data_IF_101378901013
#
_entry.id   IF_101378901013
#
_cell.length_a   1.000
_cell.length_b   1.000
_cell.length_c   1.000
_cell.angle_alpha   90.00
_cell.angle_beta   90.00
_cell.angle_gamma   90.00
#
_symmetry.space_group_name_H-M   'P 1'
#
loop_
_entity.id
_entity.type
_entity.pdbx_description
1 polymer ?
#
# COMPACT_ATOMS: atom_id res chain seq x y z
N UNK A 1 -26.87 -36.49 16.41
CA UNK A 1 -27.43 -35.58 17.42
C UNK A 1 -28.94 -35.37 17.36
N UNK A 2 -29.33 -35.36 19.01
CA UNK A 2 -30.91 -35.42 19.31
C UNK A 2 -31.91 -34.36 18.58
N UNK A 3 -32.93 -34.69 18.71
CA UNK A 3 -34.05 -33.37 17.84
C UNK A 3 -33.98 -31.90 18.96
N UNK A 4 -33.36 -32.14 20.06
CA UNK A 4 -33.72 -30.61 20.66
C UNK A 4 -32.46 -29.81 20.48
N UNK A 5 -31.26 -30.41 20.28
CA UNK A 5 -30.06 -30.02 19.85
C UNK A 5 -30.14 -29.73 18.53
N UNK A 6 -30.53 -30.21 17.46
CA UNK A 6 -30.55 -29.81 15.97
C UNK A 6 -31.91 -28.68 16.10
N UNK A 7 -33.00 -28.30 16.71
CA UNK A 7 -34.12 -27.18 16.75
C UNK A 7 -32.84 -26.15 17.43
N UNK A 8 -31.89 -25.94 18.33
CA UNK A 8 -31.93 -25.43 19.03
C UNK A 8 -30.50 -24.49 18.19
N UNK A 9 -29.54 -25.58 16.95
CA UNK A 9 -28.52 -24.87 16.07
C UNK A 9 -28.97 -24.17 15.14
N UNK A 10 -30.70 -25.21 14.75
CA UNK A 10 -30.87 -23.89 13.67
C UNK A 10 -31.53 -22.97 14.00
N UNK A 11 -32.24 -22.46 14.91
CA UNK A 11 -32.58 -21.49 15.92
C UNK A 11 -31.58 -20.22 16.03
N UNK A 12 -30.24 -20.53 15.78
CA UNK A 12 -28.94 -20.04 15.78
C UNK A 12 -29.31 -19.07 14.47
N UNK A 13 -29.49 -19.35 13.37
CA UNK A 13 -29.84 -18.66 12.21
C UNK A 13 -30.86 -17.55 11.80
N UNK A 14 -30.30 -16.42 11.75
CA UNK A 14 -31.63 -15.57 12.21
C UNK A 14 -30.93 -14.13 11.48
N UNK A 15 -32.00 -13.37 11.20
CA UNK A 15 -31.69 -12.23 10.44
C UNK A 15 -31.07 -11.34 10.96
N UNK A 16 -30.32 -11.86 11.85
CA UNK A 16 -29.25 -11.01 12.99
C UNK A 16 -28.24 -10.99 12.86
N UNK A 17 -27.90 -12.75 11.65
CA UNK A 17 -26.87 -13.25 11.39
C UNK A 17 -25.94 -11.97 10.69
N UNK A 18 -25.09 -12.03 11.13
CA UNK A 18 -23.77 -10.90 10.47
C UNK A 18 -22.91 -12.46 9.59
N UNK A 19 -21.73 -12.98 10.16
CA UNK A 19 -21.07 -14.25 9.87
C UNK A 19 -21.05 -15.14 10.72
N UNK A 20 -20.26 -16.97 10.12
CA UNK A 20 -20.22 -17.57 10.85
C UNK A 20 -18.94 -18.29 10.23
N UNK A 21 -17.90 -18.08 11.72
CA UNK A 21 -16.59 -19.00 11.47
C UNK A 21 -16.67 -20.40 11.89
N UNK A 22 -16.68 -21.73 10.99
CA UNK A 22 -16.57 -23.08 11.33
C UNK A 22 -15.05 -23.45 11.66
N UNK A 23 -14.66 -24.45 13.06
CA UNK A 23 -13.16 -24.62 12.78
C UNK A 23 -13.40 -25.90 13.17
N UNK A 24 -11.81 -26.38 13.80
CA UNK A 24 -11.61 -27.41 14.19
C UNK A 24 -12.33 -28.68 13.43
N UNK A 25 -11.73 -28.92 12.48
CA UNK A 25 -12.20 -30.12 11.67
C UNK A 25 -11.94 -31.29 12.28
N UNK A 26 -12.57 -32.44 12.13
CA UNK A 26 -12.58 -33.91 12.33
C UNK A 26 -11.25 -34.41 11.48
N UNK A 27 -10.73 -35.41 12.26
CA UNK A 27 -9.23 -35.88 11.15
C UNK A 27 -10.09 -36.87 9.54
N UNK A 28 -10.58 -37.23 9.60
CA UNK A 28 -11.57 -37.36 8.11
C UNK A 28 -12.21 -36.59 7.69
N UNK A 29 -12.05 -35.15 8.29
CA UNK A 29 -12.85 -34.39 7.12
C UNK A 29 -12.10 -33.32 6.18
N UNK A 30 -12.22 -33.44 5.15
CA UNK A 30 -11.16 -32.58 4.06
C UNK A 30 -11.07 -31.33 3.98
N UNK A 31 -12.18 -30.77 5.09
CA UNK A 31 -12.15 -29.02 5.20
C UNK A 31 -11.62 -28.80 5.90
N UNK A 32 -10.97 -27.22 5.89
CA UNK A 32 -10.00 -27.12 7.14
C UNK A 32 -11.17 -26.12 7.99
N UNK A 33 -11.46 -25.49 6.96
CA UNK A 33 -12.72 -24.33 7.68
C UNK A 33 -13.70 -23.91 6.48
N UNK A 34 -15.14 -23.62 7.71
CA UNK A 34 -15.92 -22.75 6.50
C UNK A 34 -16.21 -21.60 7.39
N UNK A 35 -16.27 -20.31 6.15
CA UNK A 35 -16.56 -19.38 6.61
C UNK A 35 -18.33 -18.81 5.49
N UNK A 36 -19.17 -18.05 6.88
CA UNK A 36 -19.81 -17.90 6.03
C UNK A 36 -20.62 -16.38 6.76
N UNK A 37 -20.92 -15.58 5.15
CA UNK A 37 -21.37 -14.50 5.64
C UNK A 37 -22.69 -13.63 4.62
N UNK A 38 -23.19 -13.02 5.49
CA UNK A 38 -24.62 -12.40 4.87
C UNK A 38 -23.83 -11.46 3.80
N UNK A 39 -24.68 -10.99 2.99
CA UNK A 39 -24.51 -9.93 1.71
C UNK A 39 -25.73 -9.95 0.69
N UNK A 40 -25.71 -8.90 0.44
CA UNK A 40 -26.70 -8.69 -0.71
C UNK A 40 -26.36 -8.85 -2.06
N UNK A 41 -26.80 -9.56 -2.75
CA UNK A 41 -27.00 -9.87 -4.06
C UNK A 41 -27.93 -9.54 -5.35
N UNK A 42 -28.22 -8.74 -6.12
CA UNK A 42 -29.38 -8.12 -7.04
C UNK A 42 -30.32 -8.01 -5.99
N UNK A 43 -29.93 -7.20 -5.05
CA UNK A 43 -31.54 -6.93 -4.39
C UNK A 43 -31.81 -7.82 -3.06
N UNK A 44 -31.00 -8.79 -3.19
CA UNK A 44 -31.48 -9.85 -2.61
C UNK A 44 -30.99 -10.52 -1.13
N UNK A 45 -31.44 -10.49 0.28
CA UNK A 45 -30.23 -10.42 1.02
C UNK A 45 -30.09 -12.52 1.20
N UNK A 46 -28.86 -12.58 0.80
CA UNK A 46 -27.78 -14.44 0.21
C UNK A 46 -26.95 -14.40 1.76
N UNK A 47 -26.17 -15.22 1.60
CA UNK A 47 -25.86 -16.04 2.56
C UNK A 47 -24.25 -16.77 2.05
N UNK A 48 -23.49 -16.49 1.36
CA UNK A 48 -22.39 -16.83 0.82
C UNK A 48 -21.34 -17.68 1.84
N UNK A 49 -21.46 -18.82 1.36
CA UNK A 49 -20.65 -19.78 1.96
C UNK A 49 -19.61 -20.31 1.38
N UNK A 50 -18.57 -19.98 2.22
CA UNK A 50 -16.80 -20.30 1.60
C UNK A 50 -16.26 -21.61 2.64
N UNK A 51 -16.07 -22.97 1.47
CA UNK A 51 -15.46 -23.76 2.13
C UNK A 51 -14.21 -23.69 1.93
N UNK A 52 -13.08 -24.40 2.93
CA UNK A 52 -11.74 -24.30 2.44
C UNK A 52 -11.07 -25.26 2.69
N UNK A 53 -10.34 -26.34 1.55
CA UNK A 53 -9.59 -27.23 1.71
C UNK A 53 -7.75 -26.49 1.92
N UNK A 54 -7.00 -27.49 2.23
CA UNK A 54 -5.97 -27.18 2.13
C UNK A 54 -4.88 -26.56 1.31
N UNK A 55 -5.77 -26.40 0.14
CA UNK A 55 -5.49 -25.76 -1.38
C UNK A 55 -6.05 -25.11 -2.59
N UNK A 56 -7.67 -24.84 -1.70
CA UNK A 56 -8.91 -24.90 -2.37
C UNK A 56 -9.35 -24.03 -1.65
N UNK A 57 -10.64 -23.28 -2.27
CA UNK A 57 -11.55 -22.97 -1.62
C UNK A 57 -13.05 -22.98 -2.83
N UNK A 58 -14.10 -23.29 -2.04
CA UNK A 58 -15.46 -23.72 -3.03
C UNK A 58 -16.08 -22.23 -2.27
N UNK A 59 -17.34 -21.71 -3.17
CA UNK A 59 -18.40 -20.91 -2.90
C UNK A 59 -19.54 -21.39 -3.69
N UNK A 60 -20.25 -21.29 -2.15
CA UNK A 60 -22.02 -21.18 -2.96
C UNK A 60 -22.55 -20.03 -2.13
N UNK A 61 -23.98 -19.33 -2.87
CA UNK A 61 -24.59 -18.69 -2.16
C UNK A 61 -25.67 -19.21 -2.06
N UNK A 62 -26.66 -18.72 -0.80
CA UNK A 62 -27.89 -19.51 -0.38
C UNK A 62 -28.55 -18.96 0.54
N UNK A 63 -29.77 -18.41 0.54
CA UNK A 63 -30.92 -17.85 1.59
C UNK A 63 -30.82 -18.75 2.87
N UNK A 64 -31.39 -17.61 3.71
CA UNK A 64 -31.34 -17.70 5.45
C UNK A 64 -31.96 -19.18 5.53
N UNK A 65 -33.23 -19.71 4.76
CA UNK A 65 -33.85 -20.91 5.40
C UNK A 65 -33.24 -22.25 4.45
N UNK A 66 -32.44 -22.03 3.63
CA UNK A 66 -31.30 -23.22 3.38
C UNK A 66 -30.46 -23.37 4.10
N UNK A 67 -29.56 -21.91 4.60
CA UNK A 67 -28.23 -22.08 5.79
C UNK A 67 -28.76 -22.72 6.87
N UNK A 68 -30.18 -22.53 7.58
CA UNK A 68 -31.19 -23.24 8.73
C UNK A 68 -31.18 -24.20 8.23
N UNK A 69 -31.28 -25.02 7.22
CA UNK A 69 -31.15 -26.43 7.46
C UNK A 69 -29.93 -27.31 7.13
N UNK A 70 -28.70 -26.26 6.31
CA UNK A 70 -27.71 -27.21 6.06
C UNK A 70 -26.37 -26.97 7.77
N UNK A 71 -26.69 -25.86 8.22
CA UNK A 71 -25.61 -25.33 9.00
C UNK A 71 -25.60 -26.38 10.22
N UNK A 72 -26.78 -27.48 11.34
CA UNK A 72 -26.55 -28.58 11.66
C UNK A 72 -25.38 -29.11 11.20
N UNK A 73 -25.47 -29.92 10.48
CA UNK A 73 -24.83 -31.02 9.12
C UNK A 73 -23.40 -30.76 8.89
N UNK A 74 -23.17 -29.30 9.62
CA UNK A 74 -21.47 -29.54 9.53
C UNK A 74 -20.97 -30.14 10.86
N UNK A 75 -21.99 -30.15 12.17
CA UNK A 75 -21.42 -30.46 13.34
C UNK A 75 -21.73 -32.22 13.47
N UNK A 76 -22.16 -32.58 12.47
CA UNK A 76 -22.27 -34.29 12.26
C UNK A 76 -21.49 -34.97 11.64
N UNK A 77 -20.23 -35.02 12.87
CA UNK A 77 -18.58 -35.47 12.40
C UNK A 77 -17.91 -35.30 11.75
N UNK A 78 -17.96 -33.88 11.39
CA UNK A 78 -17.68 -33.22 10.93
C UNK A 78 -16.56 -32.11 11.16
N UNK A 79 -17.01 -31.26 11.89
CA UNK A 79 -16.35 -30.07 12.99
C UNK A 79 -16.84 -29.90 14.38
N UNK A 80 -15.94 -29.48 14.97
CA UNK A 80 -16.38 -28.99 16.82
C UNK A 80 -16.44 -27.65 17.00
N UNK A 81 -16.13 -26.88 16.53
CA UNK A 81 -16.22 -25.51 17.26
C UNK A 81 -16.92 -24.76 15.84
N UNK A 82 -17.78 -23.82 16.19
CA UNK A 82 -18.47 -22.42 15.59
C UNK A 82 -18.33 -21.26 16.44
N UNK A 83 -18.20 -19.91 15.96
CA UNK A 83 -17.85 -18.88 15.84
C UNK A 83 -19.11 -18.49 15.16
N UNK A 84 -20.22 -17.89 15.90
CA UNK A 84 -20.91 -17.11 15.18
C UNK A 84 -21.50 -15.43 15.58
N UNK A 85 -21.13 -14.43 14.96
CA UNK A 85 -21.50 -13.20 15.06
C UNK A 85 -23.18 -12.26 14.80
N UNK A 86 -23.91 -12.58 15.71
CA UNK A 86 -25.10 -11.78 15.74
C UNK A 86 -25.10 -10.45 16.00
N UNK A 87 -25.98 -9.28 15.95
CA UNK A 87 -26.18 -8.29 15.91
C UNK A 87 -26.18 -7.58 17.64
N UNK A 88 -26.30 -8.96 18.26
CA UNK A 88 -26.87 -8.59 19.57
C UNK A 88 -25.76 -9.10 20.64
N UNK A 89 -25.89 -10.46 19.99
CA UNK A 89 -24.88 -11.36 20.92
C UNK A 89 -23.49 -12.44 19.83
N UNK A 90 -22.55 -12.50 20.54
CA UNK A 90 -21.73 -13.76 20.01
C UNK A 90 -22.11 -14.83 20.19
N UNK A 91 -22.48 -15.83 19.45
CA UNK A 91 -22.40 -17.39 19.85
C UNK A 91 -21.15 -17.83 19.65
N UNK A 92 -20.57 -18.88 20.59
CA UNK A 92 -19.85 -19.69 20.41
C UNK A 92 -20.33 -21.17 20.55
N UNK A 93 -19.93 -22.39 19.27
CA UNK A 93 -20.23 -23.57 19.73
C UNK A 93 -19.45 -24.57 20.15
N UNK A 94 -19.47 -25.43 20.56
CA UNK A 94 -18.79 -26.19 21.19
C UNK A 94 -18.80 -27.87 20.97
N UNK A 95 -18.30 -28.95 20.10
CA UNK A 95 -18.75 -29.88 20.17
C UNK A 95 -17.53 -30.89 20.81
N UNK A 96 -18.20 -31.79 22.37
CA UNK A 96 -17.35 -32.53 22.80
C UNK A 96 -16.64 -34.29 21.46
N UNK A 97 -15.96 -34.96 22.14
CA UNK A 97 -15.76 -36.07 21.27
C UNK A 97 -16.91 -37.10 21.55
N UNK A 98 -17.41 -37.05 22.66
CA UNK A 98 -18.60 -38.04 22.63
C UNK A 98 -19.65 -37.20 21.75
N UNK A 99 -20.04 -35.95 20.75
CA UNK A 99 -20.82 -35.43 20.24
C UNK A 99 -21.35 -34.27 21.09
N UNK A 100 -21.92 -33.97 22.17
CA UNK A 100 -22.13 -33.16 23.03
C UNK A 100 -21.93 -31.63 22.16
N UNK A 101 -23.15 -31.43 22.13
CA UNK A 101 -23.01 -29.67 21.41
C UNK A 101 -23.44 -29.03 23.18
N UNK A 102 -22.11 -27.66 23.11
CA UNK A 102 -22.31 -26.95 24.22
C UNK A 102 -22.37 -25.42 23.33
N UNK A 103 -23.63 -24.83 23.75
CA UNK A 103 -23.66 -23.57 23.05
C UNK A 103 -23.88 -22.40 24.41
N UNK A 104 -22.52 -21.64 24.02
CA UNK A 104 -22.23 -20.75 24.24
C UNK A 104 -22.39 -19.02 24.02
N UNK A 105 -23.18 -18.42 24.98
CA UNK A 105 -23.97 -16.97 24.29
C UNK A 105 -23.29 -15.50 24.98
N UNK A 106 -22.51 -14.94 24.47
CA UNK A 106 -22.03 -13.47 24.97
C UNK A 106 -22.66 -12.91 24.58
N UNK A 107 -23.42 -11.98 25.28
CA UNK A 107 -23.99 -10.33 24.84
C UNK A 107 -23.11 -9.56 24.49
N UNK A 108 -23.12 -8.73 23.43
CA UNK A 108 -22.33 -7.86 22.74
C UNK A 108 -22.61 -6.03 23.22
N UNK A 109 -21.80 -5.34 23.87
CA UNK A 109 -21.94 -4.24 24.46
C UNK A 109 -22.69 -3.40 23.37
N UNK A 110 -23.96 -3.20 23.43
CA UNK A 110 -24.35 -1.60 22.63
C UNK A 110 -24.23 -1.02 21.28
N UNK A 111 -22.98 -1.42 21.13
CA UNK A 111 -22.56 -0.97 19.51
C UNK A 111 -23.19 -1.56 18.29
N UNK A 112 -24.55 -1.32 17.62
CA UNK A 112 -24.79 -2.18 16.41
C UNK A 112 -23.52 -2.57 15.80
N UNK A 113 -23.15 -3.39 15.45
CA UNK A 113 -22.50 -3.96 14.18
C UNK A 113 -22.12 -2.84 13.78
N UNK A 114 -21.04 -2.29 12.45
CA UNK A 114 -21.19 -1.53 11.54
C UNK A 114 -21.76 -2.20 10.69
N UNK A 115 -22.71 -1.56 10.25
CA UNK A 115 -23.53 -2.46 8.99
C UNK A 115 -22.43 -3.17 8.30
N UNK A 116 -22.41 -4.04 7.87
CA UNK A 116 -21.27 -4.41 6.92
C UNK A 116 -22.00 -4.28 5.19
N UNK A 117 -20.79 -3.69 4.66
CA UNK A 117 -21.46 -3.85 3.35
C UNK A 117 -21.80 -4.76 2.45
N UNK A 118 -23.18 -4.92 2.89
CA UNK A 118 -23.99 -6.16 1.98
C UNK A 118 -23.52 -6.14 0.06
N UNK A 119 -23.07 -5.44 -0.16
CA UNK A 119 -22.32 -5.71 -1.45
C UNK A 119 -21.26 -6.55 -1.69
N UNK A 120 -21.01 -7.13 -2.54
CA UNK A 120 -20.31 -8.13 -2.74
C UNK A 120 -18.59 -7.56 -3.11
N UNK A 121 -18.90 -6.25 -3.56
CA UNK A 121 -17.61 -5.14 -3.98
C UNK A 121 -17.28 -4.31 -2.65
N UNK A 122 -16.62 -4.89 -1.89
CA UNK A 122 -15.65 -4.51 -1.18
C UNK A 122 -14.89 -3.22 -1.91
N UNK A 123 -16.08 -1.94 -1.87
CA UNK A 123 -15.59 -0.66 -2.56
C UNK A 123 -13.92 -0.19 -1.22
N UNK A 124 -13.22 0.19 -2.12
CA UNK A 124 -11.68 0.29 -1.66
C UNK A 124 -12.32 1.71 -1.38
N UNK A 125 -12.23 1.85 0.24
CA UNK A 125 -12.14 3.56 0.17
C UNK A 125 -10.98 4.19 0.22
N UNK A 126 -10.90 4.83 -1.05
CA UNK A 126 -10.29 5.51 -1.79
C UNK A 126 -10.31 6.48 -1.12
N UNK A 127 -8.60 7.22 -0.82
CA UNK A 127 -8.52 8.18 -0.65
C UNK A 127 -9.45 9.54 -1.55
N UNK A 128 -9.67 9.37 -2.40
CA UNK A 128 -10.29 10.21 -3.34
C UNK A 128 -11.20 9.08 -4.34
N UNK A 129 -12.69 9.78 -4.04
CA UNK A 129 -13.75 8.87 -4.35
C UNK A 129 -14.39 9.01 -5.58
N UNK A 130 -14.56 8.24 -6.17
CA UNK A 130 -15.68 7.94 -7.19
C UNK A 130 -16.86 8.44 -7.02
N UNK A 131 -17.53 9.52 -8.12
CA UNK A 131 -18.52 10.09 -7.83
C UNK A 131 -18.28 11.87 -6.94
N UNK A 132 -17.37 11.97 -6.58
CA UNK A 132 -17.03 13.31 -6.31
C UNK A 132 -16.25 14.16 -7.31
N UNK A 133 -16.24 14.79 -7.87
CA UNK A 133 -15.42 15.73 -8.87
C UNK A 133 -14.41 16.49 -8.29
N UNK A 134 -13.03 16.01 -8.79
CA UNK A 134 -11.71 15.93 -8.16
C UNK A 134 -10.88 17.21 -9.27
N UNK A 135 -10.61 18.96 -8.89
CA UNK A 135 -10.49 19.53 -10.26
C UNK A 135 -9.57 19.12 -10.87
N UNK A 136 -8.55 18.98 -10.07
CA UNK A 136 -6.65 18.11 -10.87
C UNK A 136 -6.89 16.86 -11.85
N UNK A 137 -7.71 15.95 -11.15
CA UNK A 137 -8.35 14.84 -12.17
C UNK A 137 -9.67 15.27 -13.14
N UNK A 138 -10.20 15.74 -12.89
CA UNK A 138 -10.59 16.52 -14.56
C UNK A 138 -10.19 16.97 -15.56
N UNK A 139 -9.06 18.11 -14.90
CA UNK A 139 -8.65 18.72 -15.77
C UNK A 139 -7.03 17.65 -16.45
N UNK A 140 -6.83 16.88 -15.87
CA UNK A 140 -5.70 15.53 -16.39
C UNK A 140 -6.29 14.58 -17.46
N UNK A 141 -8.06 14.59 -17.14
CA UNK A 141 -8.20 13.87 -18.00
C UNK A 141 -8.55 12.36 -17.25
N UNK A 142 -8.22 12.26 -15.76
CA UNK A 142 -8.70 10.94 -15.12
C UNK A 142 -9.77 10.59 -14.48
N UNK A 143 -10.25 11.49 -14.38
CA UNK A 143 -12.08 11.51 -13.90
C UNK A 143 -13.08 13.15 -14.59
N UNK A 144 -13.86 12.68 -15.09
CA UNK A 144 -15.75 13.66 -15.54
C UNK A 144 -15.99 14.45 -14.93
N UNK A 145 -16.50 15.47 -15.07
CA UNK A 145 -17.18 16.70 -14.46
C UNK A 145 -17.96 16.26 -13.36
N UNK A 146 -18.59 14.79 -13.80
CA UNK A 146 -20.13 14.84 -12.82
C UNK A 146 -19.17 13.22 -12.04
N UNK A 147 -17.72 13.37 -11.27
CA UNK A 147 -16.77 12.53 -10.72
C UNK A 147 -16.51 11.76 -11.06
N UNK A 148 -17.04 10.78 -12.74
CA UNK A 148 -16.46 9.18 -12.93
C UNK A 148 -15.64 9.48 -13.16
N UNK A 149 -15.07 8.61 -13.18
CA UNK A 149 -13.27 7.80 -13.41
C UNK A 149 -13.67 6.84 -15.10
N UNK A 150 -12.59 7.57 -15.82
CA UNK A 150 -12.05 7.28 -16.93
C UNK A 150 -12.09 6.04 -17.10
N UNK A 151 -12.48 4.86 -17.77
CA UNK A 151 -11.94 3.45 -18.32
C UNK A 151 -10.44 3.96 -18.29
N UNK A 152 -10.32 4.28 -19.85
CA UNK A 152 -8.89 4.77 -20.11
C UNK A 152 -7.56 4.98 -18.74
N UNK A 153 -8.23 5.88 -17.97
CA UNK A 153 -7.52 6.07 -17.04
C UNK A 153 -7.74 5.83 -15.46
N UNK A 154 -8.69 4.41 -15.22
CA UNK A 154 -9.18 3.62 -14.40
C UNK A 154 -7.50 3.37 -13.44
N UNK A 155 -6.37 2.47 -13.78
CA UNK A 155 -5.21 2.12 -13.33
C UNK A 155 -4.52 3.50 -12.96
N UNK A 156 -4.46 4.98 -13.45
CA UNK A 156 -4.09 5.93 -13.09
C UNK A 156 -4.54 6.10 -11.86
N UNK A 157 -5.75 6.70 -11.98
CA UNK A 157 -6.23 6.95 -10.62
C UNK A 157 -6.45 5.71 -9.07
N UNK A 158 -6.06 4.69 -9.54
CA UNK A 158 -6.13 3.14 -8.62
C UNK A 158 -4.40 4.06 -8.21
N UNK A 159 -3.37 4.64 -8.84
CA UNK A 159 -1.77 4.36 -8.55
C UNK A 159 -1.80 5.95 -8.02
N UNK A 160 -2.80 7.04 -7.84
CA UNK A 160 -2.97 8.37 -7.42
C UNK A 160 -3.45 7.59 -6.45
N UNK A 161 -4.39 7.03 -5.96
CA UNK A 161 -4.89 7.01 -4.59
C UNK A 161 -3.79 6.04 -3.38
N UNK A 162 -2.98 4.64 -4.33
CA UNK A 162 -2.42 3.94 -3.58
C UNK A 162 -1.19 4.82 -3.36
N UNK A 163 -0.63 5.98 -3.79
CA UNK A 163 0.66 7.06 -3.44
C UNK A 163 0.27 7.77 -2.35
N UNK A 164 -1.56 8.51 -2.60
CA UNK A 164 -1.64 9.12 -1.57
C UNK A 164 -1.93 8.26 0.08
N UNK A 165 -2.36 6.85 0.38
CA UNK A 165 -1.79 6.31 1.27
C UNK A 165 -1.08 6.05 1.86
N UNK A 166 0.37 5.94 1.07
CA UNK A 166 1.69 6.43 1.58
C UNK A 166 1.79 7.79 1.67
N UNK A 167 1.25 8.69 1.78
CA UNK A 167 1.51 10.02 2.13
C UNK A 167 0.54 10.46 3.42
N UNK A 168 -0.48 9.36 3.15
CA UNK A 168 -1.28 10.09 4.43
C UNK A 168 -0.49 8.67 5.74
N UNK A 169 0.04 8.37 5.45
CA UNK A 169 0.95 7.19 6.93
C UNK A 169 2.29 8.26 6.97
N UNK A 170 2.45 9.31 6.55
CA UNK A 170 3.46 9.88 6.53
C UNK A 170 3.51 11.24 7.35
N UNK A 171 2.14 11.47 7.39
CA UNK A 171 1.37 12.71 8.02
C UNK A 171 1.97 13.09 9.12
N UNK A 172 2.15 12.22 10.25
CA UNK A 172 3.12 12.47 11.07
C UNK A 172 4.27 12.90 11.66
N UNK A 173 5.10 12.75 10.56
CA UNK A 173 6.28 12.45 10.54
C UNK A 173 6.57 14.54 9.66
N UNK A 174 5.55 15.41 9.29
CA UNK A 174 5.36 16.51 8.80
C UNK A 174 5.20 17.47 9.63
N UNK A 175 6.13 19.26 9.83
CA UNK A 175 5.51 19.72 10.55
C UNK A 175 4.19 19.90 10.61
N UNK A 176 3.69 21.04 11.56
CA UNK A 176 2.03 20.65 11.94
C UNK A 176 2.20 22.41 12.18
N UNK A 177 3.23 23.22 12.27
CA UNK A 177 3.36 24.63 13.11
C UNK A 177 3.44 25.68 11.84
N UNK A 178 4.06 25.06 10.68
CA UNK A 178 4.76 26.05 9.68
C UNK A 178 4.30 25.56 8.14
N UNK A 179 4.58 26.40 7.45
CA UNK A 179 4.98 25.65 6.24
C UNK A 179 5.55 24.43 5.72
N UNK A 180 5.29 23.23 5.08
CA UNK A 180 5.68 22.49 4.55
C UNK A 180 6.36 22.22 3.66
N UNK A 181 7.61 22.73 3.33
CA UNK A 181 8.16 22.74 2.08
C UNK A 181 8.75 20.88 0.80
N UNK A 182 8.08 20.70 0.12
CA UNK A 182 8.12 19.72 -0.21
C UNK A 182 8.92 20.19 -2.28
N UNK A 183 10.09 19.07 -2.31
CA UNK A 183 10.43 19.00 -3.74
C UNK A 183 10.13 17.64 -4.22
N UNK A 184 9.42 18.06 -5.67
CA UNK A 184 9.21 16.53 -6.39
C UNK A 184 10.41 16.43 -7.48
N UNK A 185 11.18 15.55 -7.89
CA UNK A 185 11.91 15.98 -8.71
C UNK A 185 12.01 14.82 -10.10
N UNK A 186 11.57 14.60 -11.19
CA UNK A 186 11.53 14.20 -12.22
C UNK A 186 9.69 13.97 -12.35
N UNK A 187 9.30 15.13 -12.22
CA UNK A 187 7.77 15.52 -11.40
C UNK A 187 7.19 15.29 -12.83
N UNK A 188 7.29 15.01 -14.11
CA UNK A 188 7.06 14.38 -15.06
C UNK A 188 5.49 15.60 -16.28
N UNK A 189 4.55 14.56 -16.07
CA UNK A 189 3.36 15.33 -16.50
C UNK A 189 2.77 15.52 -14.90
N UNK A 190 3.21 15.66 -13.77
CA UNK A 190 2.85 15.63 -12.41
C UNK A 190 1.63 15.13 -11.70
N UNK A 191 0.98 14.52 -12.39
CA UNK A 191 0.02 13.70 -11.50
C UNK A 191 0.13 13.24 -10.14
N UNK A 192 1.07 13.03 -9.46
CA UNK A 192 1.35 12.85 -8.01
C UNK A 192 1.61 14.14 -7.35
N UNK A 193 2.52 15.38 -8.17
CA UNK A 193 2.57 16.14 -7.25
C UNK A 193 1.29 16.90 -7.16
N UNK A 194 0.33 17.19 -8.36
CA UNK A 194 -1.02 18.11 -8.06
C UNK A 194 -1.52 16.93 -7.55
N UNK A 195 -1.74 15.82 -7.11
CA UNK A 195 -2.34 14.24 -5.87
C UNK A 195 -1.64 15.22 -4.56
N UNK A 196 -0.74 15.50 -4.75
CA UNK A 196 0.37 15.72 -2.96
C UNK A 196 -0.23 16.69 -2.54
N UNK A 197 -0.64 17.94 -3.50
CA UNK A 197 -0.94 19.41 -3.34
C UNK A 197 -2.47 19.30 -2.43
N UNK A 198 -3.57 18.93 -3.52
CA UNK A 198 -4.78 18.81 -3.52
C UNK A 198 -4.87 18.09 -2.15
N UNK A 199 -3.93 16.87 -1.65
CA UNK A 199 -4.33 16.37 -0.34
C UNK A 199 -3.96 17.01 0.58
N UNK A 200 -2.80 17.34 0.82
CA UNK A 200 -2.40 18.30 2.39
C UNK A 200 -2.97 19.33 1.86
N UNK A 201 -3.16 20.32 0.89
CA UNK A 201 -3.34 21.61 0.90
C UNK A 201 -5.36 21.82 1.10
N UNK A 202 -5.47 21.04 0.48
CA UNK A 202 -7.41 20.98 0.30
C UNK A 202 -8.28 20.17 1.07
N UNK A 203 -7.59 18.99 1.24
CA UNK A 203 -8.08 17.95 1.85
C UNK A 203 -7.84 18.00 3.57
N UNK A 204 -6.57 18.33 4.08
CA UNK A 204 -5.95 18.22 5.30
C UNK A 204 -5.99 19.52 5.71
N UNK A 205 -5.82 21.15 4.83
CA UNK A 205 -5.67 22.38 5.43
C UNK A 205 -4.16 22.62 5.59
N UNK A 206 -3.61 22.48 4.88
CA UNK A 206 -1.66 22.27 5.77
C UNK A 206 -1.52 23.29 4.57
N UNK A 207 -0.42 23.87 5.72
CA UNK A 207 -0.07 25.23 4.89
C UNK A 207 1.22 24.41 3.99
N UNK A 208 1.93 24.73 2.67
CA UNK A 208 2.25 23.78 1.75
C UNK A 208 2.47 24.62 0.80
N UNK A 209 4.29 24.39 0.77
CA UNK A 209 5.20 24.93 -0.91
C UNK A 209 5.38 24.15 -1.54
N UNK A 210 5.28 23.64 -2.27
CA UNK A 210 5.32 22.50 -3.53
C UNK A 210 6.10 23.15 -4.78
N UNK A 211 7.05 22.63 -4.68
CA UNK A 211 8.27 22.65 -6.03
C UNK A 211 8.65 21.20 -6.87
N UNK A 212 8.17 21.54 -8.32
CA UNK A 212 8.69 20.23 -9.03
C UNK A 212 9.10 20.86 -9.86
N UNK A 213 10.67 19.59 -10.32
CA UNK A 213 11.78 19.88 -11.46
C UNK A 213 11.26 18.83 -12.58
N UNK A 214 11.57 19.21 -13.51
CA UNK A 214 11.82 18.71 -14.64
C UNK A 214 12.41 19.22 -15.77
N UNK A 215 13.62 18.11 -16.49
CA UNK A 215 14.27 18.54 -17.58
C UNK A 215 13.41 19.39 -18.93
N UNK A 216 11.93 18.71 -19.07
CA UNK A 216 11.36 18.93 -20.51
C UNK A 216 10.92 20.51 -20.03
N UNK A 217 11.06 21.57 -20.64
CA UNK A 217 10.35 22.51 -20.64
C UNK A 217 9.02 23.17 -20.85
N UNK A 218 8.44 22.11 -22.15
CA UNK A 218 6.83 21.98 -22.66
C UNK A 218 6.32 21.32 -21.02
N UNK A 219 6.61 20.14 -20.67
CA UNK A 219 6.06 20.29 -19.55
C UNK A 219 5.76 20.65 -18.47
N UNK A 220 7.14 21.57 -18.07
CA UNK A 220 6.81 22.25 -17.04
C UNK A 220 6.01 23.55 -17.58
N UNK A 221 5.67 24.42 -18.38
CA UNK A 221 5.11 24.90 -19.00
C UNK A 221 3.50 24.88 -19.10
N UNK A 222 3.23 23.31 -18.96
CA UNK A 222 1.87 22.96 -19.22
C UNK A 222 1.37 22.44 -17.14
N UNK A 223 2.31 22.23 -16.71
CA UNK A 223 1.82 22.09 -15.35
C UNK A 223 1.86 23.56 -14.86
N UNK A 224 2.80 24.72 -14.92
CA UNK A 224 2.40 26.04 -13.83
C UNK A 224 0.90 26.34 -14.78
N UNK A 225 0.70 26.19 -16.26
CA UNK A 225 -0.90 26.63 -16.45
C UNK A 225 -1.76 25.76 -16.20
N UNK A 226 -1.69 24.61 -15.83
CA UNK A 226 -2.68 24.27 -15.06
C UNK A 226 -2.92 24.79 -13.61
N UNK A 227 -1.43 24.67 -12.76
CA UNK A 227 -1.29 25.09 -11.24
C UNK A 227 -1.68 26.19 -10.87
N UNK A 228 -1.88 27.18 -12.47
CA UNK A 228 -2.47 28.63 -12.06
C UNK A 228 -4.32 28.56 -12.88
N UNK A 229 -4.84 27.55 -13.77
CA UNK A 229 -5.84 27.66 -13.53
C UNK A 229 -6.34 26.99 -12.71
N UNK A 230 -6.22 25.79 -11.71
CA UNK A 230 -7.00 25.21 -10.48
C UNK A 230 -6.66 26.28 -9.42
N UNK A 231 -6.03 27.59 -9.39
CA UNK A 231 -5.47 28.42 -7.97
C UNK A 231 -5.20 27.35 -7.32
N UNK A 232 -3.76 26.84 -7.35
CA UNK A 232 -3.15 26.12 -7.00
C UNK A 232 -1.69 27.05 -6.38
N UNK A 233 -1.54 28.12 -6.14
CA UNK A 233 -0.58 29.34 -5.61
C UNK A 233 0.71 28.73 -5.49
N UNK A 234 0.60 28.13 -4.23
CA UNK A 234 1.63 27.22 -3.97
C UNK A 234 2.77 26.03 -4.19
N UNK A 235 2.05 26.07 -5.85
CA UNK A 235 2.60 24.41 -6.40
C UNK A 235 2.90 25.43 -7.91
N UNK A 236 4.40 25.04 -7.85
CA UNK A 236 4.98 25.57 -8.71
C UNK A 236 5.93 24.73 -9.64
N UNK A 237 6.13 24.52 -10.69
CA UNK A 237 7.63 23.99 -11.55
C UNK A 237 8.27 24.40 -12.31
N UNK A 238 9.67 24.31 -11.98
CA UNK A 238 10.94 24.90 -12.28
C UNK A 238 11.51 24.02 -13.74
N UNK A 239 12.42 24.26 -14.39
CA UNK A 239 13.28 23.73 -15.39
C UNK A 239 14.38 23.77 -14.69
N UNK A 240 15.44 22.38 -14.48
CA UNK A 240 16.37 22.15 -13.82
C UNK A 240 16.75 20.65 -13.59
N UNK A 241 17.96 20.61 -13.57
CA UNK A 241 18.69 19.23 -13.11
C UNK A 241 18.09 19.22 -11.60
N UNK A 242 18.34 17.87 -11.39
CA UNK A 242 18.46 17.80 -9.78
C UNK A 242 19.77 18.01 -9.07
N UNK A 243 20.55 17.39 -10.13
CA UNK A 243 22.48 17.57 -9.56
C UNK A 243 22.36 19.15 -9.63
N UNK A 244 21.85 20.00 -10.12
CA UNK A 244 22.55 21.73 -10.08
C UNK A 244 21.94 22.52 -9.21
N UNK A 245 20.70 21.64 -8.85
CA UNK A 245 19.22 22.92 -7.88
C UNK A 245 20.13 23.30 -6.55
N UNK A 246 20.38 24.60 -6.26
CA UNK A 246 20.67 24.56 -5.02
C UNK A 246 19.36 25.80 -4.65
N UNK A 247 18.17 25.86 -4.66
CA UNK A 247 17.00 27.11 -4.61
C UNK A 247 16.77 26.78 -3.09
N UNK A 248 17.43 25.80 -2.19
CA UNK A 248 17.03 25.40 -0.73
C UNK A 248 17.88 25.43 -0.13
N UNK A 249 18.21 25.82 1.34
CA UNK A 249 19.13 25.07 2.32
C UNK A 249 17.63 24.27 3.57
N UNK A 250 16.53 24.19 3.35
CA UNK A 250 15.99 23.32 3.79
C UNK A 250 14.51 22.66 3.22
N UNK A 251 14.06 21.22 3.16
CA UNK A 251 13.06 20.91 2.49
C UNK A 251 12.67 19.87 3.26
N UNK A 252 11.35 19.72 3.93
CA UNK A 252 10.57 18.72 4.81
C UNK A 252 10.18 17.26 3.79
N UNK A 253 10.41 17.38 2.98
CA UNK A 253 9.52 16.13 1.94
C UNK A 253 10.07 16.18 0.44
N UNK A 254 11.07 14.88 -0.03
CA UNK A 254 11.59 15.14 -1.25
C UNK A 254 10.87 13.47 -1.95
N UNK A 255 10.20 13.94 -2.84
CA UNK A 255 9.57 13.22 -3.71
C UNK A 255 10.59 12.84 -5.29
N UNK A 256 11.10 11.58 -5.36
CA UNK A 256 11.57 11.74 -7.10
C UNK A 256 10.61 10.16 -7.37
N UNK A 257 9.67 10.16 -8.26
CA UNK A 257 9.49 8.96 -8.92
C UNK A 257 9.46 8.73 -10.25
N UNK A 258 10.42 9.62 -11.39
CA UNK A 258 10.67 9.34 -12.49
C UNK A 258 12.09 9.88 -12.26
N UNK A 259 12.86 10.25 -11.44
CA UNK A 259 14.12 10.70 -11.93
C UNK A 259 14.92 9.00 -12.09
N UNK A 260 15.27 8.82 -13.31
CA UNK A 260 16.12 7.51 -13.58
C UNK A 260 17.57 7.37 -12.87
N UNK A 261 17.82 5.93 -12.98
CA UNK A 261 19.24 5.58 -12.38
C UNK A 261 19.95 6.58 -11.46
N UNK A 262 21.40 7.32 -11.57
CA UNK A 262 21.51 8.17 -10.77
C UNK A 262 21.12 9.63 -10.59
N UNK A 263 20.42 9.74 -11.18
CA UNK A 263 19.33 11.08 -10.75
C UNK A 263 18.39 10.60 -9.58
N UNK A 264 18.34 9.73 -9.14
CA UNK A 264 17.52 8.91 -7.78
C UNK A 264 18.85 9.11 -6.63
N UNK A 265 20.03 8.88 -6.70
CA UNK A 265 21.14 8.76 -6.16
C UNK A 265 21.50 10.74 -5.65
N UNK A 266 21.05 11.15 -6.76
CA UNK A 266 21.64 12.79 -6.25
C UNK A 266 20.23 13.33 -5.77
N UNK A 267 18.79 12.71 -5.84
CA UNK A 267 18.00 13.23 -5.33
C UNK A 267 17.95 12.95 -3.88
N UNK A 268 18.28 11.17 -3.88
CA UNK A 268 18.42 11.18 -2.22
C UNK A 268 19.86 11.44 -1.45
N UNK A 269 20.63 12.10 -2.09
CA UNK A 269 21.65 12.68 -1.14
C UNK A 269 21.96 14.00 -1.12
N UNK A 270 21.00 14.73 -1.97
CA UNK A 270 20.38 16.34 -1.50
C UNK A 270 19.08 16.31 -0.43
N UNK A 271 18.68 14.65 -0.47
CA UNK A 271 17.34 15.34 0.67
C UNK A 271 17.63 14.58 1.94
N UNK A 272 18.78 13.70 1.82
CA UNK A 272 19.92 13.88 3.25
C UNK A 272 20.36 14.97 3.55
N UNK A 273 21.27 15.77 2.76
CA UNK A 273 22.16 16.69 2.67
C UNK A 273 21.15 18.04 3.46
N UNK A 274 19.85 18.41 3.06
CA UNK A 274 18.74 19.30 3.34
C UNK A 274 18.02 18.61 4.95
N UNK A 275 18.27 17.81 4.69
CA UNK A 275 17.61 17.14 6.32
C UNK A 275 16.12 16.81 6.28
N UNK A 276 15.59 16.06 5.14
CA UNK A 276 14.75 15.71 4.78
C UNK A 276 13.98 14.98 6.08
N UNK A 277 12.68 15.30 6.58
CA UNK A 277 11.77 14.39 7.54
C UNK A 277 11.51 13.27 6.16
N UNK A 278 11.20 13.30 5.56
CA UNK A 278 10.75 12.18 4.60
C UNK A 278 11.04 11.94 3.68
N UNK A 279 11.55 11.10 2.78
CA UNK A 279 11.58 10.76 1.28
C UNK A 279 10.85 9.45 0.55
N UNK A 280 10.04 9.64 -0.26
CA UNK A 280 9.35 9.19 -1.23
C UNK A 280 10.35 9.13 -2.43
N UNK A 281 10.78 7.71 -2.82
CA UNK A 281 11.18 7.54 -4.23
C UNK A 281 11.47 6.43 -4.69
N UNK A 282 10.65 5.86 -5.95
CA UNK A 282 10.06 4.99 -6.86
C UNK A 282 11.43 4.87 -7.53
N UNK A 283 12.18 4.20 -7.86
CA UNK A 283 13.15 4.13 -8.71
C UNK A 283 12.55 3.60 -9.93
N UNK A 284 12.91 3.40 -11.37
CA UNK A 284 12.64 3.07 -12.54
C UNK A 284 13.75 2.29 -13.14
N UNK A 285 14.50 2.93 -13.10
CA UNK A 285 15.66 2.41 -14.02
C UNK A 285 17.04 2.23 -13.06
N UNK A 286 18.24 1.32 -12.49
CA UNK A 286 19.03 1.10 -12.26
C UNK A 286 20.39 0.48 -12.61
N UNK A 287 20.73 0.77 -13.62
CA UNK A 287 21.83 0.43 -14.82
C UNK A 287 23.21 0.80 -14.35
N UNK A 288 23.69 1.66 -13.21
CA UNK A 288 24.69 2.17 -13.35
C UNK A 288 25.18 0.22 -12.62
N UNK A 289 24.66 -0.13 -11.52
CA UNK A 289 24.91 -1.28 -10.71
C UNK A 289 24.86 -2.58 -11.74
N UNK A 290 23.96 -2.63 -12.19
CA UNK A 290 23.96 -3.82 -13.74
C UNK A 290 25.10 -3.69 -14.81
N UNK A 291 25.97 -2.80 -14.86
CA UNK A 291 27.08 -2.66 -15.57
C UNK A 291 28.26 -2.88 -14.65
N UNK A 292 28.13 -2.53 -13.26
CA UNK A 292 29.49 -2.23 -12.34
C UNK A 292 29.63 -4.03 -11.72
N UNK A 293 28.49 -4.86 -11.75
CA UNK A 293 28.56 -5.91 -10.54
C UNK A 293 29.46 -6.90 -11.78
N UNK A 294 30.61 -7.38 -11.11
CA UNK A 294 31.53 -8.29 -11.75
C UNK A 294 31.51 -9.00 -10.41
N UNK A 295 31.46 -10.25 -10.35
CA UNK A 295 31.42 -11.71 -8.93
C UNK A 295 31.73 -12.55 -9.66
N UNK A 296 32.72 -13.62 -9.64
CA UNK A 296 33.23 -14.67 -10.19
C UNK A 296 32.22 -15.79 -9.58
N UNK A 297 31.56 -16.06 -8.31
CA UNK A 297 31.17 -16.71 -7.57
C UNK A 297 29.69 -16.53 -8.05
N UNK A 298 29.38 -15.42 -8.49
CA UNK A 298 28.01 -15.26 -8.86
C UNK A 298 27.60 -15.36 -10.14
N UNK A 299 28.58 -15.39 -11.32
CA UNK A 299 28.75 -15.44 -12.48
C UNK A 299 27.98 -16.53 -12.71
N UNK A 300 27.92 -17.67 -12.50
CA UNK A 300 26.77 -19.08 -13.18
C UNK A 300 25.73 -18.60 -13.28
N UNK A 301 24.86 -17.40 -12.32
CA UNK A 301 23.49 -16.67 -12.33
C UNK A 301 23.69 -15.97 -12.79
N UNK A 302 24.17 -14.76 -12.91
CA UNK A 302 24.51 -13.43 -13.70
C UNK A 302 24.90 -13.36 -14.84
N UNK A 303 25.10 -14.74 -16.17
CA UNK A 303 25.18 -14.50 -17.07
C UNK A 303 24.62 -14.93 -18.09
N UNK A 304 23.18 -14.66 -17.10
CA UNK A 304 21.75 -14.95 -18.06
C UNK A 304 21.50 -13.13 -17.75
N UNK A 305 21.22 -12.73 -18.90
CA UNK A 305 21.22 -11.23 -18.72
C UNK A 305 19.83 -10.32 -18.03
N UNK A 306 19.02 -11.43 -18.34
CA UNK A 306 17.48 -10.72 -17.49
C UNK A 306 18.05 -11.13 -15.79
N UNK A 307 18.21 -12.13 -15.37
CA UNK A 307 18.48 -12.28 -14.38
C UNK A 307 19.62 -11.24 -13.66
N UNK A 308 20.78 -11.29 -14.48
CA UNK A 308 21.76 -9.78 -13.59
C UNK A 308 20.97 -8.77 -13.92
N UNK A 309 20.31 -8.41 -14.83
CA UNK A 309 19.18 -7.22 -14.84
C UNK A 309 18.53 -6.82 -13.33
N UNK A 310 17.24 -8.16 -13.43
CA UNK A 310 16.66 -8.24 -12.32
C UNK A 310 17.63 -7.96 -10.62
N UNK A 311 18.16 -9.12 -10.68
CA UNK A 311 18.97 -8.79 -9.57
C UNK A 311 19.89 -7.40 -9.23
N UNK A 312 20.50 -6.62 -10.26
CA UNK A 312 20.81 -5.55 -10.01
C UNK A 312 20.01 -4.73 -9.26
N UNK A 313 18.69 -4.24 -10.14
CA UNK A 313 17.55 -3.68 -9.86
C UNK A 313 17.48 -3.84 -8.30
N UNK A 314 17.16 -5.37 -7.93
CA UNK A 314 16.77 -5.05 -6.90
C UNK A 314 17.76 -4.81 -5.40
N UNK A 315 19.56 -5.47 -5.93
CA UNK A 315 20.37 -4.54 -5.10
C UNK A 315 20.54 -3.26 -5.27
N UNK A 316 20.59 -2.72 -5.76
CA UNK A 316 20.16 -1.01 -6.26
C UNK A 316 19.79 -0.58 -4.97
N UNK A 317 18.36 -0.93 -4.96
CA UNK A 317 17.21 -0.71 -4.51
C UNK A 317 17.54 -0.77 -2.86
N UNK A 318 17.63 -1.76 -2.43
CA UNK A 318 18.52 -2.51 -1.31
C UNK A 318 19.88 -1.66 -0.69
N UNK A 319 20.69 -1.21 -1.38
CA UNK A 319 21.22 -0.91 -0.69
C UNK A 319 21.52 0.55 -0.77
N UNK A 320 20.64 1.59 -1.67
CA UNK A 320 19.63 2.95 -1.49
C UNK A 320 19.03 2.90 0.00
N UNK A 321 18.69 1.78 0.22
CA UNK A 321 17.12 1.36 1.51
C UNK A 321 18.68 1.74 2.77
N UNK A 322 19.64 0.83 2.65
CA UNK A 322 20.57 0.70 3.49
C UNK A 322 21.22 1.87 4.19
N UNK A 323 21.96 2.57 2.96
CA UNK A 323 22.20 4.02 2.59
C UNK A 323 21.35 5.17 3.32
N UNK A 324 20.28 5.01 3.13
CA UNK A 324 18.76 6.20 4.12
C UNK A 324 19.39 5.62 5.50
N UNK A 325 19.08 3.85 5.61
CA UNK A 325 19.02 4.17 7.28
C UNK A 325 20.88 4.75 8.21
N UNK A 326 22.07 4.22 7.34
CA UNK A 326 23.34 4.99 7.81
C UNK A 326 22.92 6.28 7.99
N UNK A 327 22.46 7.12 7.32
CA UNK A 327 21.97 8.81 7.07
C UNK A 327 21.05 8.93 8.17
N UNK A 328 20.46 7.92 8.88
CA UNK A 328 19.23 8.29 9.92
C UNK A 328 17.80 7.88 9.60
N UNK A 329 17.50 7.66 8.64
CA UNK A 329 16.30 7.36 8.64
C UNK A 329 15.51 5.92 8.53
N UNK A 330 14.68 6.08 9.11
CA UNK A 330 13.67 4.41 9.04
C UNK A 330 13.32 4.03 7.60
N UNK A 331 13.93 3.23 7.29
CA UNK A 331 13.38 2.79 5.61
C UNK A 331 12.82 1.62 5.34
N UNK A 332 11.53 1.70 4.32
CA UNK A 332 10.72 0.46 4.25
C UNK A 332 10.89 0.78 2.36
N UNK A 333 10.99 -0.65 2.31
CA UNK A 333 10.45 -0.91 0.74
C UNK A 333 9.24 -1.43 0.63
N UNK A 334 8.79 -1.08 -0.33
CA UNK A 334 7.47 -1.13 -0.18
C UNK A 334 6.85 -1.80 -1.61
N UNK A 335 6.33 -2.14 -2.13
CA UNK A 335 5.47 -2.47 -3.10
C UNK A 335 4.27 -1.26 -3.51
N UNK A 336 4.83 -0.61 -4.59
CA UNK A 336 4.30 0.77 -5.28
C UNK A 336 2.80 0.73 -5.72
N UNK A 337 2.61 0.06 -7.14
CA UNK A 337 1.66 -0.78 -7.85
C UNK A 337 1.66 -2.39 -8.43
N UNK A 338 0.75 -3.15 -8.49
CA UNK A 338 0.58 -4.05 -9.13
C UNK A 338 1.60 -4.65 -9.75
N UNK A 339 2.12 -6.05 -9.89
CA UNK A 339 3.48 -6.30 -10.47
C UNK A 339 2.92 -6.68 -12.53
N UNK A 340 1.56 -6.84 -12.07
CA UNK A 340 1.06 -6.34 -13.64
C UNK A 340 1.08 -5.58 -14.53
N UNK A 341 1.61 -4.43 -13.91
CA UNK A 341 1.67 -2.89 -15.15
C UNK A 341 2.85 -3.02 -15.10
N UNK A 342 4.12 -3.33 -13.73
CA UNK A 342 5.43 -2.94 -14.04
C UNK A 342 6.12 -3.84 -13.09
N UNK A 343 7.66 -4.74 -13.40
CA UNK A 343 8.25 -4.88 -12.26
C UNK A 343 8.99 -4.27 -11.80
N UNK A 344 8.54 -2.76 -11.67
CA UNK A 344 9.45 -1.88 -11.79
C UNK A 344 8.61 -1.03 -10.99
N UNK A 345 7.78 -1.86 -9.97
CA UNK A 345 7.01 -1.42 -8.66
C UNK A 345 7.70 -1.12 -7.43
N UNK A 346 8.91 -0.63 -6.87
CA UNK A 346 9.48 -0.49 -5.78
C UNK A 346 9.30 0.93 -5.16
N UNK A 347 8.52 1.18 -3.69
CA UNK A 347 8.92 2.30 -3.43
C UNK A 347 9.81 2.42 -1.90
N UNK A 348 10.94 3.20 -2.27
CA UNK A 348 11.77 3.35 -0.85
C UNK A 348 10.20 4.80 -0.05
N UNK A 349 10.09 4.16 0.83
CA UNK A 349 9.87 5.06 2.03
C UNK A 349 10.59 5.55 3.43
N UNK A 350 11.12 6.25 3.06
CA UNK A 350 11.98 6.71 4.37
C UNK A 350 11.90 8.10 5.51
N UNK A 351 11.60 7.74 6.36
CA UNK A 351 11.23 8.72 7.34
C UNK A 351 12.37 9.28 8.29
N UNK A 352 12.74 10.25 8.41
CA UNK A 352 13.87 10.49 9.51
C UNK A 352 13.69 10.25 10.82
N UNK A 353 14.43 9.67 11.57
CA UNK A 353 14.56 9.43 13.14
C UNK A 353 15.28 10.34 13.93
N UNK A 354 17.06 9.93 13.21
CA UNK A 354 18.22 11.12 13.94
C UNK A 354 18.36 11.51 12.63
N UNK A 355 19.83 12.21 13.22
CA UNK A 355 20.51 12.92 11.94
C UNK A 355 21.73 12.40 13.07
N UNK A 356 22.71 11.72 12.20
CA UNK A 356 23.73 11.03 12.50
C UNK A 356 25.10 11.98 12.60
N UNK A 357 25.90 12.11 13.74
CA UNK A 357 27.01 13.33 13.08
C UNK A 357 27.94 12.75 12.03
N UNK A 358 28.89 13.16 11.58
CA UNK A 358 29.48 13.08 10.24
C UNK A 358 30.58 11.54 10.59
N UNK A 359 30.86 12.00 12.35
CA UNK A 359 31.83 10.29 12.16
C UNK A 359 30.88 8.90 12.39
N UNK A 360 29.69 9.31 12.78
CA UNK A 360 28.48 8.26 13.37
C UNK A 360 28.15 7.45 11.36
N UNK A 361 27.97 8.89 11.11
CA UNK A 361 27.38 8.29 9.29
C UNK A 361 28.72 7.51 8.93
N UNK A 362 30.17 8.16 8.81
CA UNK A 362 30.94 7.41 8.23
C UNK A 362 31.52 6.16 8.65
N UNK A 363 30.75 5.63 9.91
CA UNK A 363 31.07 4.07 10.87
C UNK A 363 30.15 3.18 10.23
N UNK A 364 28.94 4.18 10.04
CA UNK A 364 26.64 3.79 9.36
C UNK A 364 27.63 3.15 8.33
N UNK A 365 28.45 3.77 7.23
CA UNK A 365 28.73 3.61 5.72
C UNK A 365 29.61 2.50 5.75
N UNK A 366 30.18 2.11 6.54
CA UNK A 366 31.59 0.94 6.46
C UNK A 366 30.56 -0.43 6.50
N UNK A 367 29.20 -0.75 7.06
CA UNK A 367 28.77 -2.14 7.31
C UNK A 367 28.25 -2.26 5.82
N UNK A 368 28.21 -1.36 4.88
CA UNK A 368 28.01 -1.95 3.74
C UNK A 368 29.12 -2.13 2.90
N UNK A 369 30.30 -1.62 3.15
CA UNK A 369 31.28 -1.82 2.52
C UNK A 369 31.87 -3.00 2.06
N UNK A 370 31.55 -4.54 2.92
CA UNK A 370 31.60 -5.70 2.70
C UNK A 370 31.06 -6.44 1.31
N UNK A 371 29.90 -5.89 1.07
CA UNK A 371 28.62 -5.90 0.41
C UNK A 371 28.97 -5.38 -1.08
N UNK A 372 29.47 -4.22 -1.16
CA UNK A 372 29.52 -3.33 -2.09
C UNK A 372 31.31 -3.61 -2.47
N UNK A 373 32.21 -4.57 -2.15
CA UNK A 373 33.28 -5.37 -2.31
C UNK A 373 33.01 -6.65 -3.33
N UNK A 374 32.10 -6.98 -2.52
CA UNK A 374 31.66 -8.83 -3.22
C UNK A 374 31.09 -8.13 -4.60
N UNK A 375 30.18 -7.59 -4.49
CA UNK A 375 29.64 -7.13 -5.85
C UNK A 375 30.74 -6.36 -7.19
N UNK A 376 31.99 -5.83 -6.30
CA UNK A 376 32.91 -5.02 -6.81
C UNK A 376 32.12 -4.03 -7.91
N UNK A 377 31.66 -3.17 -6.60
CA UNK A 377 30.74 -2.08 -7.08
C UNK A 377 30.43 -0.80 -6.10
N UNK A 378 30.69 0.45 -7.06
CA UNK A 378 30.51 1.81 -5.95
C UNK A 378 29.73 2.25 -6.71
N UNK A 379 28.64 2.26 -5.70
CA UNK A 379 27.30 2.97 -6.41
C UNK A 379 27.48 4.62 -6.28
N UNK A 380 26.78 5.33 -6.69
CA UNK A 380 26.78 6.96 -7.22
C UNK A 380 26.15 7.21 -5.57
N UNK A 381 25.15 6.77 -4.79
CA UNK A 381 24.75 7.39 -3.60
C UNK A 381 25.75 6.96 -2.74
N UNK A 382 26.62 5.95 -2.50
CA UNK A 382 27.52 5.58 -1.72
C UNK A 382 28.75 6.61 -1.85
N UNK A 383 29.36 6.76 -3.08
CA UNK A 383 30.26 8.28 -3.04
C UNK A 383 29.99 9.63 -3.05
N UNK A 384 28.65 9.99 -2.75
CA UNK A 384 28.54 10.72 -2.43
C UNK A 384 28.10 11.10 -0.86
N UNK A 385 27.80 10.17 -0.32
CA UNK A 385 27.35 9.98 0.88
C UNK A 385 29.14 10.03 1.87
N UNK A 386 29.98 9.32 0.92
CA UNK A 386 31.74 9.22 1.60
C UNK A 386 32.16 10.42 1.54
N UNK A 387 32.19 11.55 0.73
CA UNK A 387 32.45 12.75 1.10
C UNK A 387 32.44 13.66 2.04
#
# INVERSE_FOLDING_TARGET
MDAKTLQELKSLITDTLSDITISNPEKTENLTKIKIRRMELKGKVQYQIEEFTKTQAFHKNVTITELRELFPAYFENRFRQAQLHLQSEDVQILVSKKGAVSILRKKTKGEALPKLPLSHNRTKNYVLNEGTAVPFLVELGVMTKDGAVTKAKYDKFRQINRFLEFVQDILPALPTDRTITILDFGCGKSYLTFAIYHFLKVLHGRDVRIIGLDLKKDVIANCNRLAEKLGYSELTFLHGDIADYEGMNQVDMVVTLHACDTATDFALAKAIGWDASVILSVPCCQHELNKQIKNKELSPLLKYGLIKERTAALFTDAIRGNLLEAAGYQTQILEFIDMEHTPKNILLRAVRKQKPNGEKLQRNLKEIEPTLALLHAEPTLYKLLKK
#
